data_IF_971885929170
#
_entry.id   IF_971885929170
#
_cell.length_a   1.000
_cell.length_b   1.000
_cell.length_c   1.000
_cell.angle_alpha   90.00
_cell.angle_beta   90.00
_cell.angle_gamma   90.00
#
_symmetry.space_group_name_H-M   'P 1'
#
loop_
_entity.id
_entity.type
_entity.pdbx_description
1 polymer ?
#
# COMPACT_ATOMS: atom_id res chain seq x y z
N UNK A 1 -4.15 33.66 4.76
CA UNK A 1 -5.06 32.21 4.06
C UNK A 1 -5.28 32.15 2.39
N UNK A 2 -5.32 33.38 2.06
CA UNK A 2 -5.63 33.06 0.64
C UNK A 2 -4.42 32.45 -0.54
N UNK A 3 -3.27 33.34 -0.08
CA UNK A 3 -1.84 32.44 -0.82
C UNK A 3 -1.84 30.54 -0.95
N UNK A 4 -2.50 29.89 0.43
CA UNK A 4 -2.28 28.75 0.15
C UNK A 4 -2.86 27.82 -0.87
N UNK A 5 -4.25 28.56 -1.09
CA UNK A 5 -4.92 27.51 -1.79
C UNK A 5 -4.94 28.12 -3.31
N UNK A 6 -4.57 29.33 -3.67
CA UNK A 6 -4.19 29.55 -4.89
C UNK A 6 -2.85 29.21 -5.21
N UNK A 7 -1.85 28.54 -4.37
CA UNK A 7 -0.91 27.73 -4.98
C UNK A 7 -1.80 26.16 -4.85
N UNK A 8 -2.30 25.50 -4.53
CA UNK A 8 -3.23 24.26 -4.52
C UNK A 8 -3.85 24.26 -6.11
N UNK A 9 -4.31 25.41 -6.47
CA UNK A 9 -5.37 25.54 -7.52
C UNK A 9 -4.52 25.17 -8.36
N UNK A 10 -3.25 25.93 -8.63
CA UNK A 10 -2.36 25.61 -9.81
C UNK A 10 -1.67 24.23 -9.55
N UNK A 11 -1.52 23.70 -8.53
CA UNK A 11 -0.97 21.92 -8.69
C UNK A 11 -2.34 21.11 -9.09
N UNK A 12 -3.21 21.59 -8.84
CA UNK A 12 -4.36 20.74 -9.56
C UNK A 12 -4.29 20.35 -10.60
N UNK A 13 -3.64 21.84 -11.68
CA UNK A 13 -3.19 21.34 -12.98
C UNK A 13 -1.79 20.98 -13.58
N UNK A 14 -1.04 20.44 -12.34
CA UNK A 14 0.29 20.11 -12.81
C UNK A 14 0.07 18.38 -13.16
N UNK A 15 1.40 18.61 -14.10
CA UNK A 15 1.36 17.27 -14.76
C UNK A 15 1.73 16.04 -14.14
N UNK A 16 2.72 16.39 -12.84
CA UNK A 16 2.99 15.28 -11.71
C UNK A 16 1.69 14.66 -10.89
N UNK A 17 1.66 13.56 -10.72
CA UNK A 17 0.76 13.07 -10.20
C UNK A 17 1.14 13.24 -8.74
N UNK A 18 1.86 13.60 -8.21
CA UNK A 18 2.03 13.38 -6.87
C UNK A 18 1.59 15.02 -6.22
N UNK A 19 1.76 15.61 -7.23
CA UNK A 19 1.38 17.47 -6.67
C UNK A 19 -0.31 17.77 -7.13
N UNK A 20 -0.37 16.81 -8.19
CA UNK A 20 -2.03 16.92 -8.45
C UNK A 20 -2.54 16.03 -6.62
N UNK A 21 -2.16 15.34 -6.77
CA UNK A 21 -2.77 14.33 -5.06
C UNK A 21 -2.64 15.40 -3.77
N UNK A 22 -1.63 15.82 -3.84
CA UNK A 22 -1.33 16.38 -2.71
C UNK A 22 -2.73 17.96 -2.56
N UNK A 23 -2.49 18.98 -3.72
CA UNK A 23 -3.56 19.64 -4.33
C UNK A 23 -4.92 18.86 -3.78
N UNK A 24 -5.83 17.83 -4.49
CA UNK A 24 -6.84 17.52 -3.99
C UNK A 24 -6.93 16.84 -2.66
N UNK A 25 -6.12 16.32 -2.36
CA UNK A 25 -6.10 16.28 -0.53
C UNK A 25 -6.47 17.42 0.61
N UNK A 26 -5.32 18.66 0.02
CA UNK A 26 -5.91 19.42 0.54
C UNK A 26 -7.09 20.45 0.23
N UNK A 27 -7.50 20.24 -0.47
CA UNK A 27 -9.18 20.50 -0.50
C UNK A 27 -10.04 19.48 0.21
N UNK A 28 -9.95 18.39 -0.33
CA UNK A 28 -10.65 17.72 1.05
C UNK A 28 -11.06 17.88 2.08
N UNK A 29 -9.84 18.74 2.77
CA UNK A 29 -10.08 19.17 4.24
C UNK A 29 -10.40 20.56 4.20
N UNK A 30 -10.40 21.37 3.05
CA UNK A 30 -9.83 22.96 3.17
C UNK A 30 -11.32 23.64 1.95
N UNK A 31 -11.92 23.32 1.45
CA UNK A 31 -12.37 23.42 0.00
C UNK A 31 -13.89 24.23 0.95
N UNK A 32 -13.92 25.52 -0.03
CA UNK A 32 -15.22 26.11 0.33
C UNK A 32 -15.82 26.54 -1.16
N UNK A 33 -17.13 26.69 -1.62
CA UNK A 33 -17.67 26.89 -2.21
C UNK A 33 -17.00 27.88 -3.44
N UNK A 34 -16.52 28.23 -3.04
CA UNK A 34 -15.27 29.64 -4.31
C UNK A 34 -14.66 28.36 -4.78
N UNK A 35 -14.22 27.33 -4.42
CA UNK A 35 -13.36 26.35 -5.42
C UNK A 35 -14.24 25.48 -5.91
N UNK A 36 -15.11 25.29 -6.08
CA UNK A 36 -16.24 24.09 -6.78
C UNK A 36 -16.06 24.02 -8.35
N UNK A 37 -16.12 25.28 -9.19
CA UNK A 37 -15.41 25.16 -10.29
C UNK A 37 -14.06 24.30 -11.04
N UNK A 38 -12.92 24.97 -10.39
CA UNK A 38 -11.98 24.29 -10.47
C UNK A 38 -11.92 22.62 -10.01
N UNK A 39 -13.02 22.31 -8.98
CA UNK A 39 -12.54 21.18 -8.34
C UNK A 39 -12.98 20.30 -9.36
N UNK A 40 -14.15 20.96 -9.98
CA UNK A 40 -15.35 20.19 -11.05
C UNK A 40 -14.01 20.10 -12.46
N UNK A 41 -13.47 21.07 -13.16
CA UNK A 41 -12.62 21.11 -13.98
C UNK A 41 -11.49 20.07 -13.63
N UNK A 42 -11.06 19.87 -12.69
CA UNK A 42 -10.06 19.23 -12.24
C UNK A 42 -10.24 17.72 -12.47
N UNK A 43 -11.66 17.46 -11.67
CA UNK A 43 -11.88 16.22 -11.44
C UNK A 43 -12.44 15.42 -13.19
N UNK A 44 -12.90 16.39 -13.86
CA UNK A 44 -13.51 15.94 -15.11
C UNK A 44 -12.06 15.19 -16.05
N UNK A 45 -10.92 16.06 -15.77
CA UNK A 45 -9.75 15.54 -16.49
C UNK A 45 -8.56 14.42 -16.05
N UNK A 46 -9.05 14.18 -14.33
CA UNK A 46 -8.49 13.24 -13.95
C UNK A 46 -8.67 11.84 -13.85
N UNK A 47 -7.70 11.12 -14.44
CA UNK A 47 -7.74 10.07 -15.07
C UNK A 47 -6.84 8.89 -13.43
N UNK A 48 -6.83 9.58 -12.42
CA UNK A 48 -6.21 8.73 -11.66
C UNK A 48 -7.26 8.52 -10.25
N UNK A 49 -7.93 7.25 -9.95
CA UNK A 49 -8.72 7.01 -9.68
C UNK A 49 -8.67 7.48 -8.08
N UNK A 50 -7.69 7.45 -7.41
CA UNK A 50 -7.16 7.95 -6.09
C UNK A 50 -6.94 8.79 -5.73
N UNK A 51 -6.90 10.44 -7.28
CA UNK A 51 -6.98 11.76 -7.06
C UNK A 51 -8.10 12.08 -7.40
N UNK A 52 -9.22 11.35 -8.05
CA UNK A 52 -10.85 11.59 -8.24
C UNK A 52 -11.17 11.50 -7.26
N UNK A 53 -10.82 10.18 -6.47
CA UNK A 53 -11.69 9.85 -5.13
C UNK A 53 -11.34 10.92 -4.52
N UNK A 54 -10.15 11.58 -4.49
CA UNK A 54 -9.61 12.91 -2.98
C UNK A 54 -10.30 14.10 -3.83
N UNK A 55 -10.50 14.14 -4.51
CA UNK A 55 -11.46 15.51 -5.63
C UNK A 55 -13.08 15.13 -5.27
N UNK A 56 -13.70 14.06 -5.40
CA UNK A 56 -15.09 13.91 -5.00
C UNK A 56 -15.13 13.91 -3.42
N UNK A 57 -14.23 13.46 -2.68
CA UNK A 57 -14.55 14.10 -1.31
C UNK A 57 -14.41 15.60 -1.11
N UNK A 58 -13.35 16.16 -1.43
CA UNK A 58 -13.33 17.69 -1.59
C UNK A 58 -14.54 18.47 -2.01
N UNK A 59 -15.23 17.86 -3.41
CA UNK A 59 -16.43 18.38 -3.80
C UNK A 59 -17.70 17.96 -2.41
N UNK A 60 -17.85 17.27 -2.16
CA UNK A 60 -18.84 16.10 -1.65
C UNK A 60 -19.23 17.13 0.18
N UNK A 61 -17.76 17.79 0.62
CA UNK A 61 -18.07 18.84 1.68
C UNK A 61 -18.60 20.20 1.30
N UNK A 62 -18.44 20.66 -0.09
CA UNK A 62 -19.16 21.77 -0.81
C UNK A 62 -20.45 22.03 -1.04
N UNK A 63 -20.78 20.49 -1.45
CA UNK A 63 -22.08 20.42 -2.06
C UNK A 63 -22.99 19.61 -1.01
N UNK A 64 -23.48 19.41 0.14
CA UNK A 64 -23.81 19.13 1.18
C UNK A 64 -25.37 18.17 0.60
N UNK A 65 -25.95 18.64 -0.32
CA UNK A 65 -27.05 18.59 -0.81
C UNK A 65 -27.53 18.75 -2.05
N UNK A 66 -26.30 18.77 -3.60
CA UNK A 66 -26.91 19.14 -4.49
C UNK A 66 -26.01 17.66 -5.58
N UNK A 67 -26.75 16.84 -6.05
CA UNK A 67 -26.40 16.29 -7.55
C UNK A 67 -25.24 15.41 -7.67
N UNK A 68 -24.28 15.49 -6.91
CA UNK A 68 -23.02 14.62 -7.11
C UNK A 68 -23.36 12.69 -6.73
N UNK A 69 -24.71 12.80 -6.35
CA UNK A 69 -25.20 11.59 -6.33
C UNK A 69 -25.91 11.19 -7.53
N UNK A 70 -26.04 11.95 -8.74
CA UNK A 70 -27.03 11.54 -9.80
C UNK A 70 -26.01 10.74 -10.91
N UNK A 71 -24.89 10.45 -10.87
CA UNK A 71 -24.35 9.76 -12.00
C UNK A 71 -23.58 8.02 -11.30
N UNK A 72 -23.97 8.17 -10.37
CA UNK A 72 -23.60 6.67 -9.64
C UNK A 72 -24.32 6.46 -8.19
N UNK A 73 -25.60 7.63 -7.78
CA UNK A 73 -26.62 7.29 -6.50
C UNK A 73 -27.55 7.48 -7.00
N UNK A 74 -28.36 6.94 -7.96
CA UNK A 74 -29.95 6.72 -8.10
C UNK A 74 -29.95 5.53 -7.50
N UNK A 75 -29.63 5.88 -6.13
CA UNK A 75 -29.53 4.58 -4.79
C UNK A 75 -30.82 5.24 -4.00
N UNK A 76 -32.05 4.81 -5.17
CA UNK A 76 -33.32 4.27 -4.28
C UNK A 76 -33.33 4.04 -3.22
N UNK A 77 -33.81 3.93 -1.96
CA UNK A 77 -34.31 3.48 -1.21
C UNK A 77 -34.34 1.97 -0.69
N UNK A 78 -34.15 1.25 -2.07
CA UNK A 78 -34.58 0.01 -1.90
C UNK A 78 -32.96 -0.52 -2.08
N UNK A 79 -31.88 0.00 -2.22
CA UNK A 79 -30.68 -0.24 -2.26
C UNK A 79 -29.42 -0.61 -0.96
N UNK A 80 -30.27 -0.38 -0.13
CA UNK A 80 -30.06 -0.23 1.44
C UNK A 80 -29.38 -2.57 1.68
N UNK A 81 -30.76 -2.61 1.40
CA UNK A 81 -30.83 -4.64 1.01
C UNK A 81 -29.70 -4.93 0.17
N UNK A 82 -29.21 -4.40 -0.95
CA UNK A 82 -28.31 -4.66 -1.82
C UNK A 82 -27.01 -4.66 -1.16
N UNK A 83 -26.50 -3.48 -0.66
CA UNK A 83 -25.14 -3.06 -0.26
C UNK A 83 -24.96 -3.98 1.35
N UNK A 84 -26.20 -4.03 2.40
CA UNK A 84 -26.06 -4.77 3.02
C UNK A 84 -25.65 -6.46 3.01
N UNK A 85 -26.48 -6.93 1.31
CA UNK A 85 -26.23 -8.32 1.45
C UNK A 85 -25.31 -8.60 0.18
N UNK A 86 -23.91 -7.25 -0.39
CA UNK A 86 -23.17 -7.76 -0.74
C UNK A 86 -22.02 -7.78 0.35
N UNK A 87 -22.07 -7.00 1.63
CA UNK A 87 -21.38 -6.91 2.78
C UNK A 87 -21.33 -7.98 3.39
N UNK A 88 -23.03 -8.74 3.73
CA UNK A 88 -22.91 -9.80 4.20
C UNK A 88 -22.16 -10.84 3.73
N UNK A 89 -22.51 -10.85 2.26
CA UNK A 89 -21.87 -11.37 1.41
C UNK A 89 -20.12 -11.68 1.52
N UNK A 90 -19.62 -10.61 1.13
CA UNK A 90 -18.21 -10.35 1.52
C UNK A 90 -17.55 -10.61 2.95
N UNK A 91 -18.15 -10.72 3.91
CA UNK A 91 -17.79 -10.76 5.36
C UNK A 91 -17.81 -12.59 5.17
N UNK A 92 -19.11 -13.18 4.76
CA UNK A 92 -19.01 -14.60 4.42
C UNK A 92 -17.98 -15.45 3.77
N UNK A 93 -17.97 -14.91 2.85
CA UNK A 93 -16.82 -15.22 1.99
C UNK A 93 -15.27 -14.95 2.62
N UNK A 94 -15.18 -13.87 3.21
CA UNK A 94 -13.72 -13.92 3.98
C UNK A 94 -13.33 -14.97 5.33
N UNK A 95 -15.08 -14.76 5.33
CA UNK A 95 -14.81 -16.02 7.05
C UNK A 95 -14.77 -17.77 6.01
N UNK A 96 -15.49 -17.90 5.23
CA UNK A 96 -15.22 -19.41 4.61
C UNK A 96 -13.61 -19.21 3.62
N UNK A 97 -12.75 -18.36 3.61
CA UNK A 97 -11.67 -18.25 3.22
C UNK A 97 -10.70 -18.59 4.04
N UNK A 98 -10.92 -17.76 5.11
CA UNK A 98 -10.39 -18.41 6.93
C UNK A 98 -10.24 -19.48 6.82
N UNK A 99 -11.30 -20.35 7.00
CA UNK A 99 -11.69 -21.46 7.40
C UNK A 99 -10.65 -22.68 6.47
N UNK A 100 -10.91 -22.02 4.93
CA UNK A 100 -10.55 -23.07 4.05
C UNK A 100 -8.84 -23.27 4.78
N UNK A 101 -8.15 -22.02 4.76
CA UNK A 101 -6.87 -21.86 4.90
C UNK A 101 -6.50 -22.16 6.37
N UNK A 102 -8.03 -21.83 7.36
CA UNK A 102 -6.94 -22.67 8.70
C UNK A 102 -7.03 -24.53 8.48
N UNK A 103 -8.02 -25.07 7.58
CA UNK A 103 -8.19 -26.20 7.19
C UNK A 103 -6.85 -26.65 6.55
N UNK A 104 -6.82 -25.95 5.20
CA UNK A 104 -5.37 -26.13 4.08
C UNK A 104 -4.12 -26.52 5.18
N UNK A 105 -3.70 -25.19 5.82
CA UNK A 105 -2.43 -25.55 6.58
C UNK A 105 -1.81 -26.31 7.33
N UNK A 106 -3.25 -27.05 8.30
CA UNK A 106 -2.35 -28.66 9.15
C UNK A 106 -2.07 -29.77 8.33
N UNK A 107 -3.21 -29.88 6.74
CA UNK A 107 -2.87 -31.06 5.85
C UNK A 107 -1.70 -30.47 4.99
N UNK A 108 -1.09 -29.36 4.47
CA UNK A 108 0.33 -29.14 4.12
C UNK A 108 1.54 -29.32 5.18
N UNK A 109 1.18 -28.69 6.52
CA UNK A 109 2.22 -29.70 7.37
C UNK A 109 2.41 -30.72 7.75
N UNK A 110 0.97 -31.76 7.41
CA UNK A 110 1.09 -32.99 7.28
C UNK A 110 2.04 -33.71 6.32
N UNK A 111 1.38 -33.10 5.06
CA UNK A 111 1.90 -33.57 3.61
C UNK A 111 3.49 -33.24 4.16
N UNK A 112 3.77 -32.08 4.15
CA UNK A 112 5.75 -32.09 4.14
C UNK A 112 6.42 -32.88 4.91
N UNK A 113 5.64 -33.52 6.16
CA UNK A 113 6.35 -34.02 7.22
C UNK A 113 6.32 -35.93 6.39
N UNK A 114 5.25 -35.87 6.19
CA UNK A 114 4.97 -37.68 5.06
C UNK A 114 6.46 -37.44 4.08
N UNK A 115 6.24 -36.49 3.34
CA UNK A 115 7.55 -36.20 1.82
C UNK A 115 8.93 -35.97 2.39
N UNK A 116 8.84 -35.17 3.42
CA UNK A 116 10.63 -35.52 4.36
C UNK A 116 10.77 -37.11 4.80
N UNK A 117 9.92 -38.02 4.56
CA UNK A 117 10.22 -39.42 5.55
C UNK A 117 10.46 -39.86 4.06
N UNK A 118 10.02 -39.67 3.11
CA UNK A 118 9.53 -40.63 1.71
C UNK A 118 10.46 -39.97 0.67
N UNK A 119 11.09 -39.05 0.08
CA UNK A 119 11.80 -38.27 -0.70
C UNK A 119 13.00 -37.99 -0.28
N UNK A 120 14.31 -38.51 -0.87
CA UNK A 120 15.32 -38.45 -0.96
C UNK A 120 15.67 -37.03 -0.84
N UNK A 121 16.89 -36.40 -0.61
CA UNK A 121 17.38 -35.30 -0.71
C UNK A 121 15.83 -33.97 -0.95
N UNK A 122 15.06 -34.07 0.13
CA UNK A 122 13.36 -33.41 0.14
C UNK A 122 14.05 -31.83 -0.29
N UNK A 123 14.63 -31.05 0.56
CA UNK A 123 14.80 -29.75 0.22
C UNK A 123 15.28 -29.47 -1.03
N UNK A 124 15.72 -30.32 -1.68
CA UNK A 124 16.38 -30.15 -3.21
C UNK A 124 15.60 -30.51 -4.20
N UNK A 125 14.40 -31.43 -4.35
CA UNK A 125 13.35 -31.97 -4.67
C UNK A 125 12.30 -31.21 -5.51
N UNK A 126 12.13 -31.84 -6.77
CA UNK A 126 10.97 -30.85 -6.91
C UNK A 126 9.61 -30.75 -5.93
N UNK A 127 9.39 -31.64 -4.82
CA UNK A 127 8.18 -32.03 -3.93
C UNK A 127 8.69 -31.11 -3.20
N UNK A 128 9.90 -31.29 -2.70
CA UNK A 128 9.95 -29.57 -1.62
C UNK A 128 9.98 -28.40 -1.83
N UNK A 129 10.69 -27.97 -2.93
CA UNK A 129 9.99 -26.40 -4.07
C UNK A 129 8.73 -26.04 -3.89
N UNK A 130 7.56 -27.35 -4.83
CA UNK A 130 6.32 -27.22 -4.76
C UNK A 130 5.65 -27.07 -3.47
N UNK A 131 5.89 -28.05 -2.47
CA UNK A 131 5.70 -27.48 -1.02
C UNK A 131 5.69 -26.12 -0.67
N UNK A 132 7.25 -25.77 -0.88
CA UNK A 132 7.59 -24.41 -0.42
C UNK A 132 6.64 -23.26 -0.62
N UNK A 133 6.64 -23.75 -2.32
CA UNK A 133 5.45 -22.73 -3.36
C UNK A 133 3.98 -22.86 -2.44
N UNK A 134 3.24 -23.56 -2.06
CA UNK A 134 2.07 -23.80 -1.62
C UNK A 134 1.99 -22.53 -0.31
N UNK A 135 3.34 -23.32 0.56
CA UNK A 135 3.61 -22.34 1.86
C UNK A 135 3.19 -20.74 1.58
N UNK A 136 4.35 -20.49 0.69
CA UNK A 136 4.04 -19.01 0.26
C UNK A 136 3.23 -18.67 -0.02
N UNK A 137 2.02 -19.39 -1.11
CA UNK A 137 1.00 -18.61 -1.69
C UNK A 137 -0.29 -18.59 -0.21
N UNK A 138 -0.44 -19.76 0.58
CA UNK A 138 -0.90 -19.94 1.74
C UNK A 138 -0.79 -18.62 2.47
N UNK A 139 0.57 -18.27 3.23
CA UNK A 139 1.34 -16.94 3.64
C UNK A 139 0.34 -15.54 3.13
N UNK A 140 0.55 -15.94 1.72
CA UNK A 140 0.02 -14.71 1.08
C UNK A 140 -0.99 -14.39 1.03
N UNK A 141 -2.12 -15.32 1.01
CA UNK A 141 -3.71 -15.29 0.71
C UNK A 141 -3.14 -14.63 2.13
N UNK A 142 -3.36 -15.50 3.30
CA UNK A 142 -3.45 -14.49 4.41
C UNK A 142 -3.01 -13.31 4.77
N UNK A 143 -2.19 -12.52 4.16
CA UNK A 143 -1.44 -11.19 4.19
C UNK A 143 -3.07 -10.17 3.58
N UNK A 144 -3.06 -10.94 2.64
CA UNK A 144 -3.98 -10.20 1.82
C UNK A 144 -5.47 -10.22 2.40
N UNK A 145 -5.41 -11.14 2.48
CA UNK A 145 -7.14 -10.99 4.14
C UNK A 145 -6.96 -9.97 4.74
N UNK A 146 -5.56 -9.96 5.72
CA UNK A 146 -5.41 -9.35 6.81
C UNK A 146 -5.13 -7.79 6.17
N UNK A 147 -4.67 -7.54 4.73
CA UNK A 147 -5.06 -6.21 4.07
C UNK A 147 -5.86 -5.47 3.62
N UNK A 148 -6.97 -6.33 3.63
CA UNK A 148 -8.27 -5.90 3.11
C UNK A 148 -9.47 -6.01 4.44
N UNK A 149 -9.14 -6.76 5.82
CA UNK A 149 -9.71 -6.50 6.68
C UNK A 149 -10.25 -4.78 7.01
N UNK A 150 -11.16 -4.75 8.38
CA UNK A 150 -11.49 -3.66 8.64
C UNK A 150 -9.80 -3.04 9.30
N UNK A 151 -9.11 -1.90 9.45
CA UNK A 151 -8.00 -1.13 9.74
C UNK A 151 -8.22 -1.32 11.51
N UNK A 152 -7.44 -1.54 12.47
CA UNK A 152 -7.25 -1.60 14.00
C UNK A 152 -6.57 -0.32 14.14
N UNK A 153 -7.60 1.24 14.09
CA UNK A 153 -6.94 2.13 14.11
C UNK A 153 -6.71 2.57 15.69
N UNK A 154 -5.22 2.62 16.19
CA UNK A 154 -4.37 3.33 17.36
C UNK A 154 -3.26 4.44 17.19
N UNK A 155 -3.08 4.81 18.33
CA UNK A 155 -1.94 5.63 18.21
C UNK A 155 -0.55 4.72 18.53
N UNK A 156 0.44 4.74 17.83
CA UNK A 156 1.25 4.36 17.90
C UNK A 156 2.53 5.00 17.28
N UNK A 157 3.66 4.83 17.82
CA UNK A 157 5.35 5.12 17.35
C UNK A 157 5.90 4.53 16.08
N UNK A 158 5.52 5.37 15.18
CA UNK A 158 6.61 5.54 13.62
C UNK A 158 7.55 5.08 13.13
N UNK A 159 8.40 5.73 14.43
CA UNK A 159 9.72 5.33 14.45
C UNK A 159 10.37 3.86 15.10
N UNK A 160 9.31 3.58 15.59
CA UNK A 160 9.72 2.12 16.48
C UNK A 160 9.03 1.03 15.76
N UNK A 161 7.55 0.90 14.65
CA UNK A 161 7.27 0.60 13.73
C UNK A 161 8.82 0.35 12.44
N UNK A 162 9.18 1.21 12.14
CA UNK A 162 10.25 1.55 10.92
C UNK A 162 11.44 0.58 11.64
N UNK A 163 12.01 0.81 13.00
CA UNK A 163 13.09 0.10 13.73
C UNK A 163 13.06 -1.51 13.46
N UNK A 164 11.63 -1.80 14.03
CA UNK A 164 11.75 -3.14 14.47
C UNK A 164 11.25 -3.76 12.79
N UNK A 165 10.90 -3.34 11.87
CA UNK A 165 11.00 -3.64 10.66
C UNK A 165 12.38 -3.62 9.70
N UNK A 166 13.08 -2.81 10.17
CA UNK A 166 14.94 -2.71 9.47
C UNK A 166 15.02 -4.22 10.26
N UNK A 167 15.14 -4.34 11.50
CA UNK A 167 15.67 -5.03 12.77
C UNK A 167 15.32 -6.61 12.33
N UNK A 168 14.15 -6.80 11.81
CA UNK A 168 13.33 -8.39 11.00
C UNK A 168 13.81 -8.49 10.16
N UNK A 169 14.31 -7.43 9.34
CA UNK A 169 14.47 -7.45 7.25
C UNK A 169 16.38 -8.66 7.39
N UNK A 170 16.03 -9.28 6.60
CA UNK A 170 17.24 -9.91 6.20
C UNK A 170 18.69 -9.03 5.78
N UNK A 171 19.01 -8.34 5.94
CA UNK A 171 19.74 -7.34 5.75
C UNK A 171 21.33 -7.88 5.65
N UNK A 172 22.09 -7.91 4.46
CA UNK A 172 23.46 -8.45 4.61
C UNK A 172 24.39 -7.50 5.24
N UNK A 173 25.53 -7.55 5.84
CA UNK A 173 26.23 -6.31 6.54
C UNK A 173 27.27 -5.53 4.91
N UNK A 174 26.71 -6.05 3.65
CA UNK A 174 27.18 -4.81 2.64
C UNK A 174 25.77 -3.88 2.25
N UNK A 175 24.64 -4.10 3.18
CA UNK A 175 23.63 -2.97 2.43
C UNK A 175 23.66 -1.97 4.27
N UNK A 176 23.50 -0.76 3.71
CA UNK A 176 23.37 0.13 4.57
C UNK A 176 22.28 0.59 4.47
N UNK A 177 21.19 0.70 5.78
CA UNK A 177 19.75 1.62 5.97
C UNK A 177 20.36 2.83 6.57
N UNK A 178 20.20 3.39 6.02
CA UNK A 178 20.04 5.27 6.86
C UNK A 178 18.76 5.77 7.07
N UNK A 179 18.20 6.35 8.38
CA UNK A 179 17.00 6.65 8.81
C UNK A 179 17.28 7.88 8.66
N UNK A 180 16.05 8.79 8.39
CA UNK A 180 15.65 10.11 8.15
C UNK A 180 14.15 10.31 8.67
N UNK A 181 14.03 10.36 9.85
CA UNK A 181 12.67 10.92 10.47
C UNK A 181 13.11 11.63 11.64
N UNK A 182 11.75 12.35 12.00
CA UNK A 182 11.41 12.69 14.00
C UNK A 182 11.39 11.46 14.40
N UNK A 183 12.33 11.44 15.92
CA UNK A 183 12.10 10.58 16.81
C UNK A 183 10.07 10.66 17.41
N UNK A 184 10.10 9.79 18.07
CA UNK A 184 8.83 9.81 18.77
C UNK A 184 7.59 10.27 17.54
N UNK A 185 7.75 9.84 16.78
CA UNK A 185 6.47 10.39 15.72
C UNK A 185 5.46 9.27 15.75
N UNK A 186 4.43 9.97 16.96
CA UNK A 186 3.33 9.34 17.22
C UNK A 186 2.09 9.73 16.09
N UNK A 187 1.60 8.60 15.10
CA UNK A 187 0.91 8.71 14.37
C UNK A 187 -0.58 7.85 14.70
N UNK A 188 -1.81 8.09 14.02
CA UNK A 188 -3.17 7.25 14.23
C UNK A 188 -3.06 6.32 12.59
N UNK A 189 -3.39 5.03 13.09
CA UNK A 189 -3.51 4.04 12.22
C UNK A 189 -3.29 2.88 12.53
N UNK A 190 -3.42 1.49 11.49
CA UNK A 190 -2.98 0.46 12.02
C UNK A 190 -1.68 -0.30 11.82
N UNK A 191 -1.01 -0.10 12.64
CA UNK A 191 0.43 -0.26 13.22
C UNK A 191 0.93 -1.96 12.50
N UNK A 192 0.08 -2.92 12.23
CA UNK A 192 0.40 -4.05 11.78
C UNK A 192 0.35 -4.13 10.10
N UNK A 193 -0.29 -3.07 9.80
CA UNK A 193 -0.84 -2.75 7.84
C UNK A 193 0.29 -2.30 7.82
N UNK A 194 0.54 -1.03 8.38
CA UNK A 194 1.71 -0.02 8.33
C UNK A 194 2.82 -0.98 7.79
N UNK A 195 3.16 -1.54 9.16
CA UNK A 195 4.66 -2.68 9.39
C UNK A 195 4.77 -3.98 8.02
N UNK A 196 3.31 -4.06 7.63
CA UNK A 196 3.44 -5.04 6.52
C UNK A 196 3.49 -4.56 5.38
N UNK A 197 3.26 -2.68 5.09
CA UNK A 197 3.76 -2.28 3.91
C UNK A 197 5.36 -1.79 3.69
N UNK A 198 5.60 -1.40 4.74
CA UNK A 198 7.23 -1.31 5.41
C UNK A 198 7.97 -2.43 5.20
N UNK A 199 7.67 -3.98 5.78
CA UNK A 199 8.41 -4.84 5.14
C UNK A 199 8.54 -5.32 3.85
N UNK A 200 7.39 -4.83 2.92
CA UNK A 200 7.15 -5.40 1.27
C UNK A 200 8.22 -4.34 0.22
N UNK A 201 8.13 -3.08 1.11
CA UNK A 201 8.32 -1.61 0.28
C UNK A 201 10.42 -2.33 0.79
N UNK A 202 10.50 -2.42 1.79
CA UNK A 202 12.32 -2.57 2.21
C UNK A 202 12.24 -3.88 1.66
N UNK A 203 12.26 -5.03 1.71
CA UNK A 203 11.90 -6.38 0.91
C UNK A 203 13.01 -5.92 -0.51
N UNK A 204 11.50 -5.02 -0.92
CA UNK A 204 12.14 -5.12 -2.31
C UNK A 204 13.38 -4.26 -2.77
N UNK A 205 13.33 -3.29 -1.62
CA UNK A 205 14.75 -2.44 -1.61
C UNK A 205 15.85 -2.92 -1.30
N UNK A 206 16.74 -3.94 -0.78
CA UNK A 206 16.92 -4.64 -0.45
C UNK A 206 17.30 -5.88 -1.76
N UNK A 207 16.71 -6.74 -1.78
CA UNK A 207 16.63 -7.28 -3.07
C UNK A 207 17.53 -6.60 -4.13
N UNK A 208 16.45 -5.10 -4.67
CA UNK A 208 17.30 -4.37 -5.78
C UNK A 208 18.49 -3.92 -5.58
N UNK A 209 18.95 -3.83 -4.27
CA UNK A 209 20.14 -3.24 -3.88
C UNK A 209 21.22 -4.77 -3.73
N UNK A 210 20.75 -5.79 -3.48
CA UNK A 210 21.31 -6.92 -3.50
C UNK A 210 21.84 -6.83 -5.09
N UNK A 211 20.82 -7.06 -6.01
CA UNK A 211 21.41 -7.40 -7.34
C UNK A 211 22.72 -6.46 -8.06
N UNK A 212 22.78 -5.46 -7.34
CA UNK A 212 24.02 -4.90 -8.30
C UNK A 212 24.94 -5.83 -7.87
N UNK A 213 26.53 -5.66 -9.00
CA UNK A 213 27.67 -6.39 -8.80
C UNK A 213 28.21 -6.13 -7.54
N UNK A 214 28.70 -6.83 -6.82
CA UNK A 214 29.71 -6.92 -5.33
C UNK A 214 31.10 -5.86 -5.30
N UNK A 215 31.24 -5.59 -6.80
CA UNK A 215 32.13 -4.37 -6.93
C UNK A 215 31.78 -2.70 -7.22
N UNK A 216 30.19 -2.72 -6.69
CA UNK A 216 30.01 -1.45 -6.77
C UNK A 216 29.53 -0.87 -5.33
N UNK A 217 30.36 -0.03 -4.98
CA UNK A 217 29.03 1.05 -3.21
C UNK A 217 28.11 0.94 -3.52
N UNK A 218 26.99 0.84 -3.31
CA UNK A 218 25.85 1.17 -3.30
C UNK A 218 25.46 2.29 -2.18
N UNK A 219 24.90 3.70 -2.83
CA UNK A 219 24.23 4.49 -1.76
C UNK A 219 23.27 3.50 -0.89
N UNK A 220 23.31 3.86 0.54
CA UNK A 220 22.52 3.24 1.76
C UNK A 220 20.80 3.39 1.12
N UNK A 221 19.92 2.41 1.29
CA UNK A 221 19.03 2.51 1.18
C UNK A 221 18.44 3.45 2.24
N UNK A 222 17.80 4.67 1.81
CA UNK A 222 17.30 5.17 2.93
C UNK A 222 15.53 5.69 3.33
N UNK A 223 15.29 5.14 4.54
CA UNK A 223 14.16 5.14 4.73
C UNK A 223 13.47 6.27 5.78
N UNK A 224 12.53 7.30 5.06
CA UNK A 224 12.68 8.53 5.77
C UNK A 224 10.75 8.51 5.85
N UNK A 225 10.43 9.32 6.99
CA UNK A 225 9.15 9.61 7.39
C UNK A 225 8.96 10.54 8.29
N UNK A 226 7.69 10.98 8.23
CA UNK A 226 7.26 12.55 8.95
C UNK A 226 5.41 12.55 8.96
N UNK A 227 5.21 13.64 9.41
CA UNK A 227 3.83 14.45 9.13
C UNK A 227 3.86 15.58 8.31
N UNK A 228 2.74 15.71 7.35
CA UNK A 228 1.98 16.98 7.37
C UNK A 228 0.77 17.12 7.96
N UNK A 229 -0.04 18.46 7.38
CA UNK A 229 -0.71 18.88 8.42
C UNK A 229 -1.92 17.84 8.20
N UNK A 230 -2.45 16.87 7.01
CA UNK A 230 -3.02 16.10 6.34
C UNK A 230 -2.85 14.90 6.52
N UNK A 231 -1.65 14.48 6.31
CA UNK A 231 -1.31 12.79 5.94
C UNK A 231 0.09 12.55 7.03
N UNK A 232 -0.07 11.69 6.90
CA UNK A 232 1.10 10.32 7.55
C UNK A 232 1.97 10.46 6.81
N UNK A 233 3.00 10.21 6.42
CA UNK A 233 4.05 9.76 5.42
C UNK A 233 5.35 8.88 5.74
N UNK A 234 5.30 7.43 4.50
CA UNK A 234 7.13 6.86 4.56
C UNK A 234 7.41 6.70 3.45
N UNK A 235 8.26 7.33 3.65
CA UNK A 235 9.39 6.91 1.93
C UNK A 235 10.51 6.44 2.19
N UNK A 236 11.01 4.85 1.35
CA UNK A 236 11.96 4.05 0.92
C UNK A 236 12.49 4.48 -0.35
N UNK A 237 13.85 4.75 -0.10
CA UNK A 237 14.68 5.26 -1.70
C UNK A 237 15.77 3.98 -1.63
N UNK A 238 15.54 3.59 -2.34
CA UNK A 238 17.10 2.62 -2.76
C UNK A 238 17.97 3.02 -4.21
N UNK A 239 18.85 2.40 -4.41
CA UNK A 239 19.68 2.88 -5.74
C UNK A 239 20.21 1.50 -5.78
N UNK A 240 19.57 0.46 -6.07
CA UNK A 240 19.01 -0.59 -6.97
C UNK A 240 18.89 -0.48 -8.03
N UNK A 241 19.01 -2.09 -8.78
CA UNK A 241 19.18 -2.12 -10.47
C UNK A 241 17.75 -1.19 -11.37
N UNK A 242 16.68 -0.72 -10.03
CA UNK A 242 15.62 -0.25 -10.76
C UNK A 242 14.34 -1.41 -11.27
N UNK A 243 13.33 -0.31 -11.59
CA UNK A 243 11.84 -1.13 -11.62
C UNK A 243 11.97 -1.55 -13.56
N UNK A 244 12.25 -2.59 -13.89
CA UNK A 244 12.14 -3.28 -15.36
C UNK A 244 10.97 -3.24 -15.87
N UNK A 245 9.91 -2.33 -16.16
CA UNK A 245 8.77 -2.55 -16.79
C UNK A 245 7.68 -1.26 -16.32
N UNK A 246 6.51 -1.02 -16.63
CA UNK A 246 5.33 -0.75 -16.28
C UNK A 246 4.81 -0.65 -14.89
N UNK A 247 5.43 0.85 -13.85
CA UNK A 247 5.33 0.85 -12.73
C UNK A 247 4.18 0.93 -12.09
N UNK A 248 2.54 1.30 -13.37
CA UNK A 248 1.37 1.01 -12.90
C UNK A 248 1.15 -0.48 -12.78
N UNK A 249 1.38 -1.26 -13.04
CA UNK A 249 1.52 -2.94 -13.04
C UNK A 249 2.05 -3.70 -12.04
N UNK A 250 3.02 -3.03 -11.56
CA UNK A 250 3.37 -3.43 -10.26
C UNK A 250 2.34 -3.77 -9.00
N UNK A 251 1.54 -2.88 -9.54
CA UNK A 251 0.36 -3.30 -8.10
C UNK A 251 -0.63 -4.63 -8.49
N UNK A 252 -0.72 -5.04 -9.97
CA UNK A 252 -1.56 -6.29 -10.27
C UNK A 252 -0.46 -7.69 -9.41
N UNK A 253 -1.63 -8.28 -8.74
CA UNK A 253 -1.45 -9.70 -8.56
C UNK A 253 -0.79 -10.60 -9.87
N UNK A 254 0.47 -11.38 -8.75
CA UNK A 254 1.00 -11.67 -9.80
C UNK A 254 2.06 -11.32 -10.84
N UNK A 255 2.28 -10.09 -10.56
CA UNK A 255 3.13 -9.11 -11.96
C UNK A 255 4.22 -9.39 -10.79
N UNK A 256 5.39 -10.04 -11.39
CA UNK A 256 6.79 -10.55 -11.07
C UNK A 256 7.55 -10.22 -12.22
N UNK A 257 8.95 -9.98 -11.91
CA UNK A 257 10.07 -9.96 -12.76
C UNK A 257 10.86 -10.82 -12.01
N UNK A 258 10.91 -11.38 -10.63
CA UNK A 258 11.61 -12.11 -10.13
C UNK A 258 11.38 -13.69 -10.16
N UNK A 259 12.47 -14.50 -10.16
CA UNK A 259 12.14 -16.29 -10.68
C UNK A 259 11.81 -16.44 -8.82
N UNK A 260 10.64 -17.34 -8.65
CA UNK A 260 10.60 -18.06 -7.55
C UNK A 260 9.23 -17.18 -6.44
N UNK A 261 9.01 -15.82 -6.83
CA UNK A 261 8.27 -15.07 -6.40
C UNK A 261 6.32 -14.68 -7.13
N UNK A 262 5.89 -14.73 -5.68
CA UNK A 262 4.69 -14.62 -6.50
C UNK A 262 3.87 -13.38 -6.74
N UNK A 263 4.59 -12.45 -6.78
CA UNK A 263 4.48 -11.13 -7.27
C UNK A 263 2.74 -10.53 -6.86
N UNK A 264 2.87 -10.59 -5.30
CA UNK A 264 1.71 -10.33 -4.34
C UNK A 264 2.24 -9.07 -3.71
N UNK A 265 3.47 -9.08 -3.28
CA UNK A 265 4.10 -8.20 -2.57
C UNK A 265 3.12 -6.83 -2.75
N UNK A 266 3.83 -6.11 -3.69
CA UNK A 266 3.32 -4.53 -4.01
C UNK A 266 1.27 -4.59 -3.85
N UNK A 267 0.57 -5.13 -4.79
CA UNK A 267 -0.60 -5.42 -4.17
C UNK A 267 -0.97 -6.12 -3.02
N UNK A 268 -0.14 -6.71 -2.16
CA UNK A 268 -0.82 -6.43 -0.53
C UNK A 268 -0.63 -5.42 0.14
N UNK A 269 0.69 -4.97 -0.04
CA UNK A 269 0.98 -2.82 0.59
C UNK A 269 0.09 -2.26 0.05
N UNK A 270 -0.41 -2.42 -1.22
CA UNK A 270 -1.80 -1.20 -1.94
C UNK A 270 -2.57 -1.57 -1.29
N UNK A 271 -3.21 -2.55 -1.30
CA UNK A 271 -4.23 -3.27 -0.34
C UNK A 271 -4.62 -2.73 1.13
N UNK A 272 -3.32 -3.02 2.14
CA UNK A 272 -3.35 -2.62 2.98
C UNK A 272 -3.56 -1.26 3.07
N UNK A 273 -2.64 -0.26 2.71
CA UNK A 273 -2.71 0.74 2.51
C UNK A 273 -3.73 1.99 2.25
N UNK A 274 -4.92 1.04 1.39
CA UNK A 274 -6.41 1.39 0.41
C UNK A 274 -7.19 1.11 1.68
N UNK A 275 -6.81 0.13 2.66
CA UNK A 275 -8.00 -0.01 3.71
C UNK A 275 -8.06 0.91 4.91
N UNK A 276 -7.06 1.37 4.96
CA UNK A 276 -6.92 2.63 5.97
C UNK A 276 -6.79 4.06 5.26
N UNK A 277 -7.49 4.48 3.80
CA UNK A 277 -7.51 5.44 3.12
C UNK A 277 -6.35 6.00 2.62
N UNK A 278 -5.22 5.19 2.75
CA UNK A 278 -4.33 5.89 2.39
C UNK A 278 -3.56 5.80 0.79
N UNK A 279 -2.67 6.01 0.21
CA UNK A 279 -1.88 5.73 -1.08
C UNK A 279 -0.60 5.05 -0.80
N UNK A 280 -0.22 4.19 -1.75
CA UNK A 280 1.27 3.83 -2.25
C UNK A 280 1.27 4.15 -3.43
N UNK A 281 2.45 4.65 -4.15
CA UNK A 281 3.24 5.27 -4.75
C UNK A 281 4.59 4.55 -4.73
N UNK A 282 4.79 3.86 -6.34
CA UNK A 282 6.11 3.82 -6.87
C UNK A 282 6.75 4.87 -7.72
N UNK A 283 7.51 5.89 -7.72
CA UNK A 283 8.25 6.29 -8.24
C UNK A 283 9.57 6.24 -8.79
N UNK A 284 10.11 6.22 -10.47
CA UNK A 284 11.63 6.05 -11.00
C UNK A 284 12.41 7.30 -10.02
N UNK A 285 13.27 6.70 -9.80
CA UNK A 285 14.85 7.66 -9.03
C UNK A 285 15.72 7.53 -9.90
N UNK A 286 17.22 8.55 -9.58
CA UNK A 286 18.21 8.52 -10.81
C UNK A 286 18.77 6.82 -11.30
N UNK A 287 18.62 6.24 -9.92
CA UNK A 287 19.05 5.02 -9.93
C UNK A 287 18.51 4.42 -8.84
N UNK A 288 17.44 3.11 -9.20
CA UNK A 288 16.37 2.30 -7.45
C UNK A 288 15.39 3.34 -8.15
N UNK A 289 14.67 3.26 -7.14
CA UNK A 289 13.36 3.33 -6.72
C UNK A 289 12.45 3.85 -5.63
N UNK A 290 11.94 4.82 -5.09
CA UNK A 290 11.33 5.31 -3.86
C UNK A 290 9.79 4.89 -4.09
N UNK A 291 9.86 3.88 -3.00
CA UNK A 291 8.59 3.59 -2.71
C UNK A 291 8.05 4.38 -1.14
N UNK A 292 6.50 4.97 -2.12
CA UNK A 292 5.89 6.29 -0.57
C UNK A 292 5.21 5.82 -0.24
N UNK A 293 4.73 5.56 0.60
CA UNK A 293 3.30 5.56 0.96
C UNK A 293 2.62 6.68 2.05
N UNK A 294 1.36 6.89 2.38
CA UNK A 294 0.97 7.86 2.42
C UNK A 294 -0.66 7.50 2.99
N UNK A 295 -0.58 7.82 4.62
CA UNK A 295 -1.88 7.86 5.03
C UNK A 295 -3.02 8.73 5.81
N UNK A 296 -4.09 9.38 5.59
CA UNK A 296 -4.85 10.46 6.11
C UNK A 296 -4.99 10.52 7.72
N UNK A 297 -4.44 11.58 8.52
CA UNK A 297 -5.05 12.02 9.92
C UNK A 297 -6.12 11.54 10.01
N UNK A 298 -6.57 11.44 11.04
CA UNK A 298 -8.30 11.25 10.94
C UNK A 298 -8.57 12.75 11.65
N UNK A 299 -9.52 12.91 11.11
CA UNK A 299 -9.54 14.35 11.31
C UNK A 299 -10.99 14.06 12.81
N UNK A 300 -10.38 13.97 14.01
CA UNK A 300 -11.40 14.36 15.42
C UNK A 300 -12.46 14.73 15.43
#
# INVERSE_FOLDING_TARGET
MSQSADHFLRRLKSETQTERLEAARYFAANATPSHEAALREALTRERVHWISAALKRALAKILPNAEFISAESSVDRDDVPERFAAQVYADALETAASELIHEVEPILGTLRLAAEGEVPNFGESNTGRNLDRLDDLLAAFSRLRRAASAPKTEDFSLDEVVQRCIQESPVSESIHIQKAGPLQCIVAGDSGLIAMCLNNGLRNAIEATSALSAHTKSPPITIAWGQTDIDYWVSIVDSGVGFKGNLQRAFEMGTTTKQGHLGMGLAIANQALSSMGGTLLLLPNARGVRFEMRWPKLVS
#
